data_IF_446076356418
#
_entry.id   IF_446076356418
#
_cell.length_a   1.000
_cell.length_b   1.000
_cell.length_c   1.000
_cell.angle_alpha   90.00
_cell.angle_beta   90.00
_cell.angle_gamma   90.00
#
_symmetry.space_group_name_H-M   'P 1'
#
loop_
_entity.id
_entity.type
_entity.pdbx_description
1 polymer ?
#
# COMPACT_ATOMS: atom_id res chain seq x y z
N UNK A 1 20.24 7.47 -6.24
CA UNK A 1 19.20 7.91 -5.35
C UNK A 1 17.83 7.18 -5.47
N UNK A 2 17.29 7.20 -6.16
CA UNK A 2 16.59 6.34 -6.18
C UNK A 2 15.90 5.13 -6.49
N UNK A 3 16.80 4.46 -7.29
CA UNK A 3 16.87 3.32 -8.06
C UNK A 3 16.74 2.25 -6.30
N UNK A 4 17.36 2.40 -5.41
CA UNK A 4 16.93 1.70 -4.12
C UNK A 4 15.64 1.98 -3.35
N UNK A 5 14.95 3.17 -3.42
CA UNK A 5 13.91 3.03 -3.00
C UNK A 5 12.55 2.26 -4.13
N UNK A 6 12.75 2.64 -5.27
CA UNK A 6 11.75 1.62 -6.11
C UNK A 6 12.05 0.17 -5.81
N UNK A 7 13.29 -0.43 -5.92
CA UNK A 7 13.50 -1.68 -5.16
C UNK A 7 12.96 -1.80 -3.94
N UNK A 8 13.09 -1.29 -3.16
CA UNK A 8 12.03 -1.60 -1.61
C UNK A 8 11.04 -1.40 -1.80
N UNK A 9 10.02 -0.74 -2.96
CA UNK A 9 8.59 -0.29 -3.53
C UNK A 9 8.22 -1.62 -3.65
N UNK A 10 8.83 -1.90 -5.09
CA UNK A 10 8.83 -3.39 -6.04
C UNK A 10 8.61 -4.67 -4.97
N UNK A 11 9.52 -4.45 -4.44
CA UNK A 11 10.02 -5.97 -3.10
C UNK A 11 9.21 -5.62 -2.62
N UNK A 12 8.18 -5.11 -2.19
CA UNK A 12 7.45 -5.01 -0.48
C UNK A 12 6.06 -4.90 -1.36
N UNK A 13 5.44 -4.55 -2.34
CA UNK A 13 4.88 -4.59 -2.85
C UNK A 13 3.64 -6.18 -2.83
N UNK A 14 4.36 -7.20 -3.42
CA UNK A 14 3.93 -8.64 -3.02
C UNK A 14 2.89 -8.83 -1.88
N UNK A 15 3.83 -8.78 -0.68
CA UNK A 15 3.99 -8.65 0.48
C UNK A 15 2.77 -8.13 1.20
N UNK A 16 2.78 -6.83 0.30
CA UNK A 16 1.78 -5.70 0.75
C UNK A 16 -0.04 -5.89 0.57
N UNK A 17 -0.02 -6.65 -0.89
CA UNK A 17 -1.36 -7.11 -1.65
C UNK A 17 -1.60 -8.60 -0.62
N UNK A 18 -0.88 -9.02 -0.49
CA UNK A 18 -1.52 -9.85 1.06
C UNK A 18 -1.89 -9.25 2.18
N UNK A 19 -2.06 -8.15 2.82
CA UNK A 19 -2.73 -7.60 3.79
C UNK A 19 -3.90 -7.28 3.46
N UNK A 20 -4.33 -7.06 1.75
CA UNK A 20 -5.94 -6.77 1.68
C UNK A 20 -6.80 -7.95 1.82
N UNK A 21 -8.33 -7.69 2.34
CA UNK A 21 -9.35 -8.24 2.48
C UNK A 21 -10.10 -8.87 1.65
N UNK A 22 -9.34 -8.56 -0.10
CA UNK A 22 -10.14 -9.00 -1.20
C UNK A 22 -9.34 -9.62 -2.26
N UNK A 23 -9.85 -10.56 -3.10
CA UNK A 23 -9.52 -11.08 -4.41
C UNK A 23 -9.12 -12.50 -4.12
N UNK A 24 -8.19 -13.26 -4.67
CA UNK A 24 -7.68 -14.48 -4.52
C UNK A 24 -6.51 -14.62 -3.75
N UNK A 25 -5.89 -13.65 -2.93
CA UNK A 25 -4.35 -13.65 -2.03
C UNK A 25 -3.12 -13.22 -3.36
N UNK A 26 -2.04 -12.94 -2.91
CA UNK A 26 -1.40 -12.59 -3.46
C UNK A 26 0.00 -13.66 -3.94
N UNK A 27 -0.05 -13.91 -5.08
CA UNK A 27 1.17 -15.31 -5.53
C UNK A 27 2.48 -15.10 -5.16
N UNK A 28 2.70 -14.38 -4.46
CA UNK A 28 4.33 -14.60 -3.30
C UNK A 28 5.06 -15.29 -4.22
N UNK A 29 5.10 -16.43 -4.42
CA UNK A 29 5.96 -17.69 -4.57
C UNK A 29 5.71 -17.83 -6.43
N UNK A 30 5.47 -17.34 -7.31
CA UNK A 30 5.27 -17.56 -8.54
C UNK A 30 6.57 -16.73 -8.87
N UNK A 31 7.62 -17.50 -10.44
CA UNK A 31 6.65 -18.80 -11.22
C UNK A 31 6.90 -20.32 -10.36
N UNK A 32 7.38 -20.30 -9.19
CA UNK A 32 7.64 -21.60 -8.56
C UNK A 32 6.22 -22.05 -7.71
N UNK A 33 5.53 -21.83 -7.53
CA UNK A 33 3.96 -22.07 -7.46
C UNK A 33 2.95 -21.28 -7.47
N UNK A 34 1.68 -21.57 -7.81
CA UNK A 34 0.31 -20.68 -8.12
C UNK A 34 -0.26 -20.41 -7.00
N UNK A 35 0.14 -20.81 -5.85
CA UNK A 35 -0.16 -20.27 -4.21
C UNK A 35 -0.78 -19.63 -4.01
N UNK A 36 -1.96 -18.77 -3.51
CA UNK A 36 -2.13 -17.77 -3.33
C UNK A 36 -2.58 -17.62 -2.06
N UNK A 37 -2.08 -16.33 -1.45
CA UNK A 37 -1.31 -16.48 0.05
C UNK A 37 -1.98 -14.59 0.79
N UNK A 38 -2.73 -15.06 1.87
CA UNK A 38 -2.83 -14.09 2.47
C UNK A 38 -2.50 -14.11 3.93
N UNK A 39 -2.01 -12.40 4.63
CA UNK A 39 -1.34 -12.35 5.88
C UNK A 39 -2.45 -12.76 6.59
N UNK A 40 -1.93 -13.36 8.00
CA UNK A 40 -3.33 -13.80 8.80
C UNK A 40 -4.04 -12.34 9.35
N UNK A 41 -3.45 -11.63 9.18
CA UNK A 41 -4.47 -10.00 9.14
C UNK A 41 -4.37 -9.47 8.52
N UNK A 42 -5.51 -8.52 8.45
CA UNK A 42 -5.92 -8.04 6.88
C UNK A 42 -6.30 -6.61 6.88
N UNK A 43 -5.58 -5.74 7.39
CA UNK A 43 -6.39 -4.25 7.89
C UNK A 43 -6.63 -3.65 6.45
N UNK A 44 -6.37 -3.56 5.52
CA UNK A 44 -6.25 -3.27 4.00
C UNK A 44 -7.66 -3.82 3.86
N UNK A 45 -8.61 -2.89 3.42
CA UNK A 45 -9.92 -3.47 2.53
C UNK A 45 -9.47 -3.22 1.17
N UNK A 46 -9.92 -4.34 0.17
CA UNK A 46 -9.76 -4.53 -1.00
C UNK A 46 -10.39 -2.97 -1.52
N UNK A 47 -9.54 -2.61 -2.56
CA UNK A 47 -10.08 -1.14 -3.56
C UNK A 47 -10.86 -1.62 -4.81
N UNK A 48 -11.77 -0.95 -4.75
CA UNK A 48 -12.91 -0.70 -6.03
C UNK A 48 -11.79 -0.88 -7.23
N UNK A 49 -12.42 -1.96 -9.04
CA UNK A 49 -11.43 -1.78 -10.08
C UNK A 49 -11.98 -0.23 -10.66
N UNK A 50 -10.88 0.81 -11.27
CA UNK A 50 -11.72 1.52 -12.04
C UNK A 50 -12.59 2.58 -11.40
N UNK A 51 -13.50 3.22 -12.29
CA UNK A 51 -14.31 3.93 -11.87
C UNK A 51 -15.14 3.17 -10.10
N UNK A 52 -14.93 2.81 -10.40
CA UNK A 52 -16.12 2.08 -8.69
C UNK A 52 -14.84 2.87 -7.65
N UNK A 53 -13.81 3.34 -7.73
CA UNK A 53 -13.14 4.18 -7.05
C UNK A 53 -13.70 5.29 -6.86
N UNK A 54 -14.73 5.89 -7.73
CA UNK A 54 -15.24 6.99 -7.21
C UNK A 54 -16.90 6.98 -6.38
N UNK A 55 -16.96 5.49 -6.01
CA UNK A 55 -18.11 5.05 -5.11
C UNK A 55 -18.12 5.82 -3.92
N UNK A 56 -18.97 5.30 -3.15
CA UNK A 56 -19.06 5.74 -1.23
C UNK A 56 -17.93 4.27 -1.00
N UNK A 57 -18.01 3.46 -1.46
CA UNK A 57 -17.01 2.13 -0.81
C UNK A 57 -15.25 2.46 -1.29
N UNK A 58 -15.16 3.47 -2.59
CA UNK A 58 -13.85 3.62 -2.82
C UNK A 58 -13.38 4.89 -1.64
N UNK A 59 -14.09 5.86 -1.75
CA UNK A 59 -14.02 6.82 -0.35
C UNK A 59 -13.65 6.40 1.12
N UNK A 60 -14.30 4.78 1.16
CA UNK A 60 -14.48 4.14 2.78
C UNK A 60 -12.72 3.57 2.36
N UNK A 61 -12.32 3.33 1.44
CA UNK A 61 -10.81 2.40 1.32
C UNK A 61 -10.18 3.07 1.35
N UNK A 62 -10.33 4.50 0.75
CA UNK A 62 -9.35 5.82 0.47
C UNK A 62 -8.97 5.92 2.18
N UNK A 63 -10.66 6.13 2.90
CA UNK A 63 -9.85 6.72 4.17
C UNK A 63 -9.52 5.76 5.40
N UNK A 64 -9.92 4.50 5.37
CA UNK A 64 -9.01 3.49 5.73
C UNK A 64 -7.84 3.50 5.74
N UNK A 65 -7.31 3.24 4.08
CA UNK A 65 -5.74 3.33 4.05
C UNK A 65 -4.91 4.68 4.30
N UNK A 66 -5.43 5.57 3.71
CA UNK A 66 -4.91 7.12 5.35
C UNK A 66 -4.80 7.01 6.65
N UNK A 67 -5.72 6.35 7.47
CA UNK A 67 -5.42 5.80 8.74
C UNK A 67 -4.55 5.01 8.63
N UNK A 68 -4.46 3.41 8.13
CA UNK A 68 -3.43 3.03 8.30
C UNK A 68 -1.96 3.51 8.20
N UNK A 69 -1.58 4.27 6.93
CA UNK A 69 -0.58 4.72 6.89
C UNK A 69 -0.43 6.08 7.10
N UNK A 70 -1.19 6.70 8.42
CA UNK A 70 -0.43 7.83 8.80
C UNK A 70 0.78 8.01 9.54
N UNK A 71 1.32 7.39 9.97
CA UNK A 71 2.53 7.33 10.07
C UNK A 71 3.67 8.18 9.29
N UNK A 72 3.29 7.37 7.93
CA UNK A 72 4.02 7.52 6.72
C UNK A 72 3.86 8.75 6.28
N UNK A 73 2.39 9.44 6.33
CA UNK A 73 1.91 10.76 5.64
C UNK A 73 2.54 11.88 6.84
N UNK A 74 2.52 11.21 8.57
CA UNK A 74 2.91 12.59 8.92
C UNK A 74 4.62 12.70 8.69
N UNK A 75 5.31 11.66 8.73
CA UNK A 75 6.79 11.50 7.76
C UNK A 75 6.96 12.53 6.69
N UNK A 76 6.27 12.12 5.22
CA UNK A 76 6.02 13.02 4.30
C UNK A 76 6.26 13.93 4.35
N UNK A 77 4.72 14.40 5.20
CA UNK A 77 4.28 16.16 4.90
C UNK A 77 5.37 16.95 6.15
N UNK A 78 6.41 16.27 7.02
CA UNK A 78 6.54 16.91 8.07
C UNK A 78 7.29 18.06 7.61
N UNK A 79 7.16 19.07 8.21
CA UNK A 79 8.33 20.22 7.71
C UNK A 79 9.58 20.53 7.85
N UNK A 80 10.10 20.35 6.67
CA UNK A 80 11.92 19.99 6.79
C UNK A 80 12.48 21.97 6.31
N UNK A 81 12.48 22.11 7.81
CA UNK A 81 12.81 23.84 7.90
C UNK A 81 13.74 24.37 6.83
N UNK A 82 13.49 25.34 6.05
CA UNK A 82 14.15 26.08 4.91
C UNK A 82 15.98 26.10 6.00
N UNK A 83 17.06 25.24 4.91
CA UNK A 83 17.84 25.50 6.11
C UNK A 83 18.54 27.27 4.88
N UNK A 84 18.26 27.99 6.23
CA UNK A 84 18.76 29.24 6.08
C UNK A 84 19.71 29.38 5.16
N UNK A 85 20.10 29.23 3.78
CA UNK A 85 21.54 29.71 3.33
C UNK A 85 21.94 31.16 3.98
N UNK A 86 22.82 31.13 5.22
CA UNK A 86 23.82 32.53 5.08
C UNK A 86 24.13 32.59 3.72
#
# INVERSE_FOLDING_TARGET
RWGGLAFLAVASHGLLDSLTDGGLGAALLWPFSNARLFAPVRPLPVSPIGAGMLSPRGLYVVGAELLAFIPFWAYALWPRGSARKR
#
